data_IF_373262876797
#
_entry.id   IF_373262876797
#
_cell.length_a   1.000
_cell.length_b   1.000
_cell.length_c   1.000
_cell.angle_alpha   90.00
_cell.angle_beta   90.00
_cell.angle_gamma   90.00
#
_symmetry.space_group_name_H-M   'P 1'
#
loop_
_entity.id
_entity.type
_entity.pdbx_description
1 polymer ?
#
# COMPACT_ATOMS: atom_id res chain seq x y z
N UNK A 1 -21.22 -24.36 3.42
CA UNK A 1 -21.16 -23.03 3.06
C UNK A 1 -20.14 -22.29 3.32
N UNK A 2 -19.12 -22.96 3.64
CA UNK A 2 -17.61 -21.83 4.14
C UNK A 2 -17.05 -21.52 2.98
N UNK A 3 -16.19 -22.56 1.91
CA UNK A 3 -15.30 -22.64 0.74
C UNK A 3 -15.90 -20.85 0.02
N UNK A 4 -17.00 -20.97 -0.36
CA UNK A 4 -17.46 -20.43 -1.48
C UNK A 4 -17.18 -18.46 -1.26
N UNK A 5 -17.53 -18.43 0.44
CA UNK A 5 -17.43 -17.08 1.39
C UNK A 5 -15.81 -17.00 1.29
N UNK A 6 -14.75 -17.55 1.60
CA UNK A 6 -13.18 -17.55 2.15
C UNK A 6 -13.34 -17.55 0.33
N UNK A 7 -13.36 -17.60 -0.47
CA UNK A 7 -12.76 -17.62 -1.81
C UNK A 7 -13.20 -15.62 -1.73
N UNK A 8 -13.88 -15.73 -2.12
CA UNK A 8 -15.18 -14.29 -2.41
C UNK A 8 -14.37 -13.19 -0.68
N UNK A 9 -13.96 -13.83 -0.03
CA UNK A 9 -13.14 -12.96 1.05
C UNK A 9 -11.65 -12.51 0.45
N UNK A 10 -11.15 -13.80 -0.24
CA UNK A 10 -9.38 -13.63 -0.35
C UNK A 10 -9.56 -12.65 -2.17
N UNK A 11 -10.41 -12.72 -2.67
CA UNK A 11 -10.60 -12.02 -3.94
C UNK A 11 -10.83 -10.61 -3.42
N UNK A 12 -11.60 -10.22 -2.23
CA UNK A 12 -11.48 -9.18 -2.08
C UNK A 12 -10.37 -8.27 -1.39
N UNK A 13 -9.71 -8.58 -0.61
CA UNK A 13 -8.38 -8.88 0.25
C UNK A 13 -7.32 -8.30 -1.12
N UNK A 14 -7.17 -9.16 -2.07
CA UNK A 14 -5.79 -9.23 -2.82
C UNK A 14 -6.38 -7.81 -4.32
N UNK A 15 -7.61 -7.42 -4.28
CA UNK A 15 -8.48 -6.26 -4.70
C UNK A 15 -8.08 -5.10 -4.03
N UNK A 16 -8.30 -5.28 -2.57
CA UNK A 16 -7.77 -4.02 -1.78
C UNK A 16 -6.32 -3.88 -1.58
N UNK A 17 -5.31 -4.83 -1.86
CA UNK A 17 -4.20 -4.88 -2.40
C UNK A 17 -3.99 -3.99 -2.96
N UNK A 18 -3.81 -4.59 -4.22
CA UNK A 18 -3.96 -3.81 -5.76
C UNK A 18 -4.27 -2.55 -5.44
N UNK A 19 -5.75 -2.17 -5.18
CA UNK A 19 -5.91 -1.01 -5.07
C UNK A 19 -5.46 -0.06 -4.43
N UNK A 20 -4.92 -0.38 -3.03
CA UNK A 20 -3.99 0.77 -1.97
C UNK A 20 -2.87 0.77 -2.57
N UNK A 21 -1.91 -0.33 -2.91
CA UNK A 21 -0.45 -0.11 -3.39
C UNK A 21 -0.43 0.39 -4.47
N UNK A 22 -1.53 0.49 -5.43
CA UNK A 22 -1.23 1.53 -6.99
C UNK A 22 -1.61 2.56 -6.35
N UNK A 23 -2.63 3.30 -5.43
CA UNK A 23 -2.53 4.63 -5.01
C UNK A 23 -1.26 5.25 -3.76
N UNK A 24 -0.58 4.02 -3.33
CA UNK A 24 0.91 4.05 -2.67
C UNK A 24 1.55 5.59 -4.02
N UNK A 25 2.09 3.47 -4.77
CA UNK A 25 2.99 4.40 -5.96
C UNK A 25 2.36 5.16 -7.18
N UNK A 26 1.06 5.93 -7.25
CA UNK A 26 0.32 7.25 -7.66
C UNK A 26 0.78 8.40 -6.69
N UNK A 27 0.82 8.41 -5.45
CA UNK A 27 1.16 9.05 -4.25
C UNK A 27 2.82 9.55 -4.36
N UNK A 28 3.41 8.29 -4.26
CA UNK A 28 4.94 8.76 -4.13
C UNK A 28 5.46 9.14 -5.61
N UNK A 29 4.90 9.34 -6.85
CA UNK A 29 5.56 9.63 -8.20
C UNK A 29 5.09 11.08 -8.02
N UNK A 30 3.97 11.22 -7.66
CA UNK A 30 3.26 12.66 -7.90
C UNK A 30 4.34 13.73 -6.57
N UNK A 31 4.60 13.28 -5.56
CA UNK A 31 5.65 13.78 -4.65
C UNK A 31 6.94 13.97 -4.99
N UNK A 32 7.15 12.80 -5.89
CA UNK A 32 8.96 13.34 -6.58
C UNK A 32 8.86 14.04 -7.77
N UNK A 33 7.70 14.40 -8.04
CA UNK A 33 7.93 15.30 -9.45
C UNK A 33 7.07 16.52 -8.55
N UNK A 34 6.67 16.94 -7.95
CA UNK A 34 6.72 18.36 -6.64
C UNK A 34 7.67 18.17 -5.75
N UNK A 35 8.44 17.34 -5.72
CA UNK A 35 9.72 17.88 -5.04
C UNK A 35 10.41 18.54 -5.55
N UNK A 36 10.57 17.82 -6.93
CA UNK A 36 11.69 18.39 -8.29
C UNK A 36 11.40 20.00 -8.57
N UNK A 37 9.51 20.12 -9.10
CA UNK A 37 8.86 21.31 -8.89
C UNK A 37 9.48 22.64 -7.74
N UNK A 38 9.41 22.08 -6.53
CA UNK A 38 10.02 23.18 -5.83
C UNK A 38 11.05 23.30 -5.77
N UNK A 39 12.46 21.87 -5.79
CA UNK A 39 13.59 21.84 -6.13
C UNK A 39 14.13 23.29 -7.24
N UNK A 40 13.50 23.38 -8.20
CA UNK A 40 13.83 24.17 -9.19
C UNK A 40 12.74 25.97 -8.95
N UNK A 41 12.34 25.94 -8.45
CA UNK A 41 11.63 27.13 -7.93
C UNK A 41 12.91 28.24 -6.94
N UNK A 42 13.52 27.12 -6.08
CA UNK A 42 14.00 27.81 -4.89
C UNK A 42 15.32 28.19 -5.50
N UNK A 43 15.72 27.49 -6.70
CA UNK A 43 17.06 27.66 -7.40
C UNK A 43 17.34 28.50 -8.12
N UNK A 44 16.11 28.42 -9.13
CA UNK A 44 15.75 29.90 -10.09
C UNK A 44 15.84 31.25 -9.62
N UNK A 45 15.65 31.15 -8.07
CA UNK A 45 16.39 32.49 -7.12
C UNK A 45 15.32 32.96 -6.77
N UNK A 46 14.46 32.15 -6.32
CA UNK A 46 13.41 32.49 -4.94
C UNK A 46 14.00 32.25 -3.52
N UNK A 47 14.06 33.63 -3.10
CA UNK A 47 14.77 33.67 -2.09
C UNK A 47 14.62 34.87 -0.96
N UNK A 48 14.83 34.52 0.37
CA UNK A 48 14.68 35.81 1.41
C UNK A 48 14.06 34.92 2.63
N UNK A 49 13.31 35.78 3.76
CA UNK A 49 12.72 35.03 4.57
C UNK A 49 11.61 34.05 4.45
N UNK A 50 10.51 34.77 3.42
CA UNK A 50 9.61 34.35 2.77
C UNK A 50 9.88 32.72 2.18
N UNK A 51 10.79 32.60 1.69
CA UNK A 51 11.64 31.45 1.06
C UNK A 51 12.22 30.57 1.93
N UNK A 52 13.03 30.73 2.60
CA UNK A 52 13.28 30.21 3.80
C UNK A 52 11.81 29.68 5.04
N UNK A 53 10.92 30.51 4.99
CA UNK A 53 9.68 30.00 5.69
C UNK A 53 8.92 28.90 4.67
N UNK A 54 8.84 28.89 3.33
CA UNK A 54 8.00 28.22 2.22
C UNK A 54 9.17 26.90 2.78
N UNK A 55 10.45 26.75 2.47
CA UNK A 55 11.26 25.68 2.64
C UNK A 55 10.59 24.68 4.01
N UNK A 56 11.32 25.06 4.89
CA UNK A 56 10.71 24.67 6.39
C UNK A 56 9.61 24.06 6.25
N UNK A 57 8.52 24.58 5.92
CA UNK A 57 7.09 23.98 6.17
C UNK A 57 6.84 22.86 4.75
N UNK A 58 7.44 23.28 3.75
CA UNK A 58 7.41 22.11 2.48
C UNK A 58 8.56 21.13 2.89
N UNK A 59 9.72 21.17 3.63
CA UNK A 59 9.60 19.76 4.34
C UNK A 59 9.05 18.88 5.05
N UNK A 60 8.65 19.38 6.21
CA UNK A 60 7.42 18.80 7.16
C UNK A 60 6.21 18.33 6.46
N UNK A 61 5.84 19.61 5.54
CA UNK A 61 5.07 18.18 4.47
C UNK A 61 4.92 17.27 3.65
N UNK A 62 6.38 17.51 3.66
CA UNK A 62 7.15 16.59 2.18
C UNK A 62 7.33 14.91 3.04
N UNK A 63 7.92 15.38 4.16
CA UNK A 63 8.20 14.21 4.84
C UNK A 63 6.77 13.66 5.68
N UNK A 64 5.58 14.15 5.94
CA UNK A 64 4.37 13.74 5.89
C UNK A 64 3.51 12.89 4.88
N UNK A 65 3.72 13.85 3.95
CA UNK A 65 3.51 12.99 2.32
C UNK A 65 4.36 11.73 2.67
N UNK A 66 5.30 11.37 2.35
CA UNK A 66 6.27 10.34 2.46
C UNK A 66 5.61 8.87 3.38
N UNK A 67 5.42 9.58 4.63
CA UNK A 67 4.68 8.82 5.77
C UNK A 67 3.60 8.07 5.17
N UNK A 68 2.95 9.22 4.84
CA UNK A 68 1.12 8.14 4.08
C UNK A 68 1.51 7.50 2.91
N UNK A 69 2.18 7.43 2.01
CA UNK A 69 3.05 7.02 1.32
C UNK A 69 3.07 5.92 1.62
N UNK A 70 4.38 5.28 2.67
CA UNK A 70 4.73 4.30 3.03
C UNK A 70 3.56 3.36 3.91
N UNK A 71 2.87 4.12 4.62
CA UNK A 71 1.82 3.45 5.12
C UNK A 71 1.21 2.70 4.47
N UNK A 72 0.50 3.54 3.20
CA UNK A 72 -0.55 2.76 2.34
C UNK A 72 0.23 1.45 1.52
N UNK A 73 1.39 1.57 1.26
CA UNK A 73 2.45 0.38 0.63
C UNK A 73 2.46 -0.80 1.69
N UNK A 74 2.73 -0.09 2.87
CA UNK A 74 2.32 -1.22 4.07
C UNK A 74 1.10 -2.11 4.21
N UNK A 75 0.08 -1.25 4.36
CA UNK A 75 -1.27 -1.63 4.27
C UNK A 75 -1.51 -2.65 2.89
N UNK A 76 -0.98 -2.69 2.09
CA UNK A 76 -0.95 -3.08 0.97
C UNK A 76 -0.47 -4.85 0.52
N UNK A 77 0.67 -4.50 1.03
CA UNK A 77 1.48 -5.55 1.55
C UNK A 77 0.93 -6.63 2.70
N UNK A 78 0.18 -6.00 3.87
CA UNK A 78 -0.31 -6.71 4.76
C UNK A 78 -1.98 -7.40 4.52
N UNK A 79 -2.15 -6.45 3.88
CA UNK A 79 -3.70 -7.04 2.88
C UNK A 79 -3.22 -8.46 1.58
N UNK A 80 -2.42 -8.38 0.84
CA UNK A 80 -1.79 -9.57 0.18
C UNK A 80 -1.42 -10.48 1.09
N UNK A 81 -0.46 -10.29 2.68
CA UNK A 81 -0.08 -11.59 3.10
C UNK A 81 -1.22 -12.02 3.79
N UNK A 82 -2.51 -11.44 4.28
CA UNK A 82 -3.76 -11.64 4.72
C UNK A 82 -4.55 -12.57 4.01
N UNK A 83 -4.34 -12.18 2.93
CA UNK A 83 -5.05 -12.87 1.50
C UNK A 83 -4.44 -14.54 1.46
N UNK A 84 -3.21 -14.63 1.41
CA UNK A 84 -2.22 -15.78 1.10
C UNK A 84 -2.70 -16.58 2.33
N UNK A 85 -2.40 -16.17 3.52
CA UNK A 85 -2.72 -17.12 4.63
C UNK A 85 -4.35 -17.77 4.67
N UNK A 86 -5.10 -17.15 4.28
CA UNK A 86 -6.59 -17.71 4.27
C UNK A 86 -6.51 -18.93 2.85
N UNK A 87 -5.30 -18.27 1.63
CA UNK A 87 -5.83 -19.61 0.72
C UNK A 87 -4.90 -20.57 0.94
N UNK A 88 -3.85 -20.50 1.83
CA UNK A 88 -2.85 -21.82 2.49
C UNK A 88 -3.42 -22.44 3.52
N UNK A 89 -4.52 -21.97 4.74
CA UNK A 89 -5.69 -22.28 5.66
C UNK A 89 -6.61 -23.27 4.86
N UNK A 90 -7.41 -22.94 3.93
CA UNK A 90 -8.62 -23.73 2.81
C UNK A 90 -7.95 -25.06 2.36
N UNK A 91 -6.50 -24.83 1.52
CA UNK A 91 -5.42 -25.95 1.12
C UNK A 91 -5.41 -26.99 2.13
N UNK A 92 -4.89 -26.74 3.14
CA UNK A 92 -4.57 -27.42 4.54
C UNK A 92 -6.13 -28.24 4.64
N UNK A 93 -7.40 -27.80 4.50
CA UNK A 93 -8.20 -28.19 5.28
C UNK A 93 -9.07 -28.93 3.98
N UNK A 94 -8.97 -28.93 3.17
CA UNK A 94 -9.56 -29.73 1.59
C UNK A 94 -8.37 -30.52 1.60
N UNK A 95 -7.02 -30.78 1.94
CA UNK A 95 -6.45 -32.14 2.08
C UNK A 95 -6.47 -32.77 2.83
N UNK A 96 -7.12 -32.00 4.29
CA UNK A 96 -7.32 -33.12 5.53
C UNK A 96 -8.71 -33.91 5.28
N UNK A 97 -9.63 -32.89 4.97
CA UNK A 97 -11.17 -34.06 4.88
C UNK A 97 -10.67 -34.57 3.56
N UNK A 98 -10.19 -34.82 2.52
CA UNK A 98 -9.98 -35.32 1.33
C UNK A 98 -9.03 -36.60 1.77
N UNK A 99 -8.26 -36.93 3.08
CA UNK A 99 -7.88 -37.84 3.77
C UNK A 99 -8.78 -38.58 4.36
N UNK A 100 -9.42 -37.90 5.26
CA UNK A 100 -10.04 -38.18 6.03
C UNK A 100 -11.70 -39.34 5.17
N UNK A 101 -11.79 -38.59 4.00
CA UNK A 101 -12.60 -39.24 3.22
C UNK A 101 -11.89 -41.10 2.25
N UNK A 102 -10.92 -40.78 2.11
CA UNK A 102 -9.84 -41.87 1.67
C UNK A 102 -10.24 -43.24 2.64
N UNK A 103 -10.00 -42.69 4.36
CA UNK A 103 -10.07 -43.60 5.47
C UNK A 103 -11.33 -44.50 5.64
N UNK A 104 -11.92 -44.04 4.81
CA UNK A 104 -13.99 -44.93 5.52
C UNK A 104 -14.61 -45.54 4.32
#
# INVERSE_FOLDING_TARGET
>A
MGDHSLEVSVERLQAASSFVGGRADDLRTDLDALTKAVEDLLDDGWQGVAAEAFSAAWEEWRDGARQVSEAFAESSVLLSDTAGAYEDQDQDHATAITSLNGLV
#
